data_IF_189786237326
#
_entry.id   IF_189786237326
#
_cell.length_a   1.000
_cell.length_b   1.000
_cell.length_c   1.000
_cell.angle_alpha   90.00
_cell.angle_beta   90.00
_cell.angle_gamma   90.00
#
_symmetry.space_group_name_H-M   'P 1'
#
loop_
_entity.id
_entity.type
_entity.pdbx_description
1 polymer ?
#
# COMPACT_ATOMS: atom_id res chain seq x y z
N UNK A 1 -19.29 27.74 -13.83
CA UNK A 1 -19.25 26.82 -14.92
C UNK A 1 -18.28 26.27 -14.54
N UNK A 2 -17.77 24.97 -13.37
CA UNK A 2 -17.11 23.92 -13.15
C UNK A 2 -16.93 23.19 -14.68
N UNK A 3 -15.51 23.36 -15.15
CA UNK A 3 -15.21 22.38 -16.19
C UNK A 3 -14.57 20.66 -15.57
N UNK A 4 -15.51 19.93 -14.68
CA UNK A 4 -15.39 18.90 -14.44
C UNK A 4 -14.41 17.82 -15.82
N UNK A 5 -13.06 18.04 -15.64
CA UNK A 5 -12.70 17.33 -16.48
C UNK A 5 -12.45 16.28 -15.70
N UNK A 6 -13.16 15.18 -16.34
CA UNK A 6 -13.36 13.72 -16.24
C UNK A 6 -12.02 13.24 -16.64
N UNK A 7 -11.43 13.57 -15.25
CA UNK A 7 -10.37 12.10 -15.26
C UNK A 7 -11.00 11.31 -14.28
N UNK A 8 -11.16 9.69 -14.73
CA UNK A 8 -11.86 8.33 -14.44
C UNK A 8 -11.08 8.17 -12.79
N UNK A 9 -11.66 8.12 -11.78
CA UNK A 9 -11.05 8.27 -10.49
C UNK A 9 -10.64 6.98 -10.66
N UNK A 10 -9.71 6.38 -11.00
CA UNK A 10 -8.88 5.01 -10.74
C UNK A 10 -8.73 4.82 -8.83
N UNK A 11 -8.43 3.87 -8.32
CA UNK A 11 -8.42 2.98 -7.09
C UNK A 11 -7.95 1.64 -6.38
N UNK A 12 -8.52 1.27 -7.44
CA UNK A 12 -8.01 -0.32 -7.68
C UNK A 12 -7.29 -0.95 -8.48
N UNK A 13 -7.00 -2.20 -8.23
CA UNK A 13 -5.43 -2.75 -9.30
C UNK A 13 -6.25 -4.87 -9.51
N UNK A 14 -6.23 -5.01 -10.35
CA UNK A 14 -6.26 -6.47 -10.70
C UNK A 14 -4.52 -7.14 -10.99
N UNK A 15 -4.09 -7.56 -10.19
CA UNK A 15 -2.59 -7.99 -9.93
C UNK A 15 -2.62 -9.32 -10.46
N UNK A 16 -3.55 -9.80 -10.67
CA UNK A 16 -4.03 -11.26 -11.77
C UNK A 16 -3.59 -11.17 -12.89
N UNK A 17 -4.15 -9.84 -13.60
CA UNK A 17 -4.04 -9.59 -14.81
C UNK A 17 -2.71 -9.29 -15.35
N UNK A 18 -1.63 -9.44 -14.56
CA UNK A 18 -0.18 -9.39 -14.36
C UNK A 18 0.25 -10.46 -14.50
N UNK A 19 0.00 -12.24 -14.08
CA UNK A 19 0.31 -13.35 -14.48
C UNK A 19 0.71 -13.67 -16.10
N UNK A 20 2.13 -14.33 -15.90
CA UNK A 20 2.36 -15.03 -17.42
C UNK A 20 2.83 -13.42 -18.00
N UNK A 21 2.80 -11.90 -17.57
CA UNK A 21 3.48 -11.40 -18.39
C UNK A 21 4.77 -10.40 -17.59
N UNK A 22 5.31 -10.43 -18.85
CA UNK A 22 6.90 -9.59 -18.29
C UNK A 22 6.54 -8.21 -18.61
N UNK A 23 7.26 -7.49 -17.28
CA UNK A 23 7.13 -6.21 -17.14
C UNK A 23 8.79 -5.91 -16.89
N UNK A 24 9.72 -4.74 -17.53
CA UNK A 24 10.77 -3.88 -17.46
C UNK A 24 11.14 -3.21 -15.52
N UNK A 25 11.57 -3.86 -14.65
CA UNK A 25 11.81 -3.40 -13.81
C UNK A 25 12.12 -1.80 -13.77
N UNK A 26 11.35 -1.34 -13.06
CA UNK A 26 10.84 0.55 -13.34
C UNK A 26 11.66 1.41 -11.96
N UNK A 27 12.42 0.19 -11.20
CA UNK A 27 12.89 1.22 -9.81
C UNK A 27 13.66 2.47 -10.15
N UNK A 28 14.49 2.38 -11.12
CA UNK A 28 15.71 3.27 -11.38
C UNK A 28 14.73 4.77 -11.68
N UNK A 29 13.57 4.51 -12.71
CA UNK A 29 12.76 5.65 -12.84
C UNK A 29 12.09 6.22 -11.71
N UNK A 30 11.50 5.25 -10.86
CA UNK A 30 10.97 5.67 -9.84
C UNK A 30 11.74 6.34 -8.72
N UNK A 31 13.04 6.28 -8.46
CA UNK A 31 14.32 6.75 -7.57
C UNK A 31 14.91 7.84 -8.11
N UNK A 32 15.00 7.96 -9.84
CA UNK A 32 15.09 9.36 -10.24
C UNK A 32 13.97 10.42 -10.13
N UNK A 33 12.81 9.68 -10.16
CA UNK A 33 11.27 10.73 -9.87
C UNK A 33 11.71 10.98 -8.14
N UNK A 34 11.75 10.52 -7.47
CA UNK A 34 11.40 10.54 -5.67
C UNK A 34 12.75 11.89 -5.63
N UNK A 35 14.10 11.70 -6.00
CA UNK A 35 15.32 12.18 -5.74
C UNK A 35 15.14 13.47 -6.32
N UNK A 36 14.77 13.76 -7.60
CA UNK A 36 14.44 14.86 -8.19
C UNK A 36 13.41 15.88 -7.47
N UNK A 37 12.37 15.45 -7.37
CA UNK A 37 11.16 15.91 -6.62
C UNK A 37 11.73 16.53 -5.21
N UNK A 38 11.77 15.38 -4.13
CA UNK A 38 12.08 15.43 -3.14
C UNK A 38 13.06 16.87 -3.18
N UNK A 39 14.31 16.69 -4.31
CA UNK A 39 15.29 18.28 -4.20
C UNK A 39 14.84 19.12 -4.27
N UNK A 40 13.75 19.36 -5.20
CA UNK A 40 13.01 20.36 -5.69
C UNK A 40 12.12 21.49 -4.94
N UNK A 41 11.24 19.85 -4.13
CA UNK A 41 11.01 20.82 -2.86
C UNK A 41 11.25 21.05 -1.84
N UNK A 42 12.68 20.88 -1.49
CA UNK A 42 13.29 21.65 -0.64
C UNK A 42 14.04 22.75 -1.47
N UNK A 43 14.25 22.68 -2.42
CA UNK A 43 14.88 24.14 -3.26
C UNK A 43 14.02 25.45 -2.84
N UNK A 44 12.50 25.08 -3.59
CA UNK A 44 11.47 25.93 -3.54
C UNK A 44 10.71 26.49 -2.41
N UNK A 45 11.28 26.21 -1.11
CA UNK A 45 11.01 26.33 -0.02
C UNK A 45 11.94 27.03 0.79
N UNK A 46 13.17 27.19 0.54
CA UNK A 46 14.37 27.32 1.20
C UNK A 46 14.08 28.48 2.69
N UNK A 47 14.12 29.39 2.17
CA UNK A 47 13.37 30.10 3.16
C UNK A 47 12.52 30.07 4.87
N UNK A 48 11.69 29.32 3.89
CA UNK A 48 10.55 28.95 5.21
C UNK A 48 10.66 28.18 6.10
N UNK A 49 11.93 27.07 5.77
CA UNK A 49 12.44 25.86 6.69
C UNK A 49 13.83 26.24 7.24
N UNK A 50 13.99 27.18 7.66
CA UNK A 50 15.59 27.42 7.81
C UNK A 50 15.49 27.27 9.21
N UNK A 51 14.59 27.32 9.86
CA UNK A 51 14.29 27.17 11.59
C UNK A 51 13.57 26.05 12.05
N UNK A 52 13.29 25.26 11.04
CA UNK A 52 12.22 23.98 11.04
C UNK A 52 13.00 23.07 11.34
N UNK A 53 12.43 22.04 12.63
CA UNK A 53 12.99 20.87 12.79
C UNK A 53 13.00 19.79 11.68
N UNK A 54 13.36 18.20 12.04
CA UNK A 54 13.82 17.53 10.72
C UNK A 54 12.09 16.75 10.40
N UNK A 55 11.71 16.55 11.66
CA UNK A 55 10.35 16.14 11.80
C UNK A 55 9.05 16.88 11.19
N UNK A 56 9.34 18.54 10.53
CA UNK A 56 8.55 19.64 10.08
C UNK A 56 8.80 19.29 8.54
N UNK A 57 9.81 19.26 8.43
CA UNK A 57 10.37 19.00 6.89
C UNK A 57 9.99 18.12 6.40
N UNK A 58 10.08 16.80 6.86
CA UNK A 58 9.91 15.63 6.49
C UNK A 58 7.85 16.01 6.46
N UNK A 59 6.96 16.09 6.94
CA UNK A 59 5.71 15.91 7.14
C UNK A 59 5.70 17.07 5.75
N UNK A 60 6.42 18.17 5.75
CA UNK A 60 6.05 18.65 4.44
C UNK A 60 6.58 18.36 2.90
N UNK A 61 7.92 17.55 3.16
CA UNK A 61 8.03 16.95 1.75
C UNK A 61 6.93 15.61 0.81
N UNK A 62 6.50 15.14 2.28
CA UNK A 62 5.55 14.17 2.54
C UNK A 62 4.41 14.27 1.41
N UNK A 63 3.67 15.80 2.31
CA UNK A 63 2.51 16.61 1.87
C UNK A 63 3.04 17.34 0.46
N UNK A 64 4.06 17.78 -0.16
CA UNK A 64 4.20 17.96 -1.37
C UNK A 64 4.38 16.70 -2.48
N UNK A 65 4.78 15.61 -1.52
CA UNK A 65 4.70 14.48 -2.81
C UNK A 65 3.14 13.65 -3.18
N UNK A 66 2.36 13.85 -2.38
CA UNK A 66 1.13 12.81 -2.22
C UNK A 66 0.09 13.76 -1.88
N UNK A 67 -0.02 14.51 -1.01
CA UNK A 67 -1.05 15.04 -0.27
C UNK A 67 -1.78 17.16 -0.88
N UNK A 68 -1.26 17.14 -2.47
CA UNK A 68 -1.90 18.06 -2.71
C UNK A 68 -3.18 18.79 -3.64
N UNK A 69 -3.37 17.42 -3.87
CA UNK A 69 -4.77 17.57 -4.95
C UNK A 69 -6.25 17.40 -4.38
N UNK A 70 -6.41 17.47 -3.19
CA UNK A 70 -8.06 17.61 -2.62
C UNK A 70 -8.10 19.38 -1.74
N UNK A 71 -8.74 19.77 -2.40
CA UNK A 71 -9.01 20.87 -1.48
C UNK A 71 -10.34 20.88 -0.85
N UNK A 72 -11.05 19.46 -0.59
CA UNK A 72 -11.65 19.06 1.08
C UNK A 72 -11.54 17.86 1.34
N UNK A 73 -10.54 18.62 2.85
CA UNK A 73 -9.66 17.98 3.50
C UNK A 73 -10.67 16.72 3.93
N UNK A 74 -9.58 15.98 4.43
CA UNK A 74 -9.62 14.10 5.11
C UNK A 74 -10.19 12.53 4.35
N UNK A 75 -9.55 12.78 3.13
CA UNK A 75 -9.44 11.76 2.42
C UNK A 75 -8.03 11.20 1.93
N UNK A 76 -7.54 10.12 2.21
CA UNK A 76 -5.98 9.52 1.20
C UNK A 76 -5.92 9.97 0.10
N UNK A 77 -4.89 10.58 -0.23
CA UNK A 77 -4.72 11.05 -1.39
C UNK A 77 -4.41 10.17 -2.30
N UNK A 78 -5.47 10.03 -2.93
CA UNK A 78 -5.37 9.23 -4.42
C UNK A 78 -5.05 9.87 -5.51
N UNK A 79 -4.78 9.25 -6.55
CA UNK A 79 -4.42 10.07 -7.88
C UNK A 79 -2.84 11.20 -7.14
N UNK A 80 -2.09 11.14 -6.81
CA UNK A 80 -0.97 11.49 -6.54
C UNK A 80 -0.16 11.65 -7.46
N UNK A 81 0.82 12.86 -7.96
CA UNK A 81 1.36 13.58 -9.25
C UNK A 81 2.60 12.29 -9.32
N UNK A 82 3.25 11.52 -8.70
CA UNK A 82 3.67 10.37 -9.29
C UNK A 82 2.99 8.96 -9.51
N UNK A 83 2.41 9.04 -9.38
CA UNK A 83 0.82 7.67 -9.76
C UNK A 83 0.37 8.20 -11.02
N UNK A 84 0.15 9.51 -11.08
CA UNK A 84 -0.20 9.73 -12.22
C UNK A 84 0.69 9.66 -13.94
N UNK A 85 1.83 10.08 -13.42
CA UNK A 85 2.78 10.06 -14.18
C UNK A 85 3.42 8.86 -14.33
N UNK A 86 3.63 7.63 -13.58
CA UNK A 86 3.14 6.25 -13.75
C UNK A 86 1.94 5.85 -14.97
N UNK A 87 1.02 6.16 -14.99
CA UNK A 87 0.36 5.39 -15.43
C UNK A 87 0.00 6.38 -17.10
N UNK A 88 0.56 7.64 -17.12
CA UNK A 88 1.03 8.55 -18.12
C UNK A 88 1.99 8.36 -19.09
N UNK A 89 3.26 8.09 -18.38
CA UNK A 89 4.37 8.16 -19.04
C UNK A 89 4.70 6.73 -20.34
N UNK A 90 4.90 7.01 -21.27
CA UNK A 90 5.20 6.18 -22.26
C UNK A 90 6.33 5.69 -22.00
N UNK A 91 7.34 5.91 -21.39
CA UNK A 91 8.58 5.35 -21.19
C UNK A 91 8.71 4.08 -19.80
N UNK A 92 7.72 3.98 -18.82
CA UNK A 92 7.42 3.04 -17.93
C UNK A 92 6.61 1.61 -18.80
N UNK A 93 7.09 0.59 -18.46
CA UNK A 93 6.47 -0.38 -18.58
C UNK A 93 5.13 -0.61 -17.76
N UNK A 94 4.17 -0.62 -18.43
CA UNK A 94 2.96 -1.24 -18.08
C UNK A 94 2.01 -2.49 -18.21
N UNK A 95 1.16 -2.41 -17.27
CA UNK A 95 -0.24 -3.38 -18.00
C UNK A 95 -1.22 -3.03 -17.54
N UNK A 96 -2.41 -2.55 -18.21
CA UNK A 96 -2.41 -2.74 -19.49
C UNK A 96 -1.44 -1.84 -20.24
N UNK A 97 -1.06 -2.54 -21.31
CA UNK A 97 -0.12 -1.74 -21.48
C UNK A 97 -0.29 -0.08 -22.90
N UNK A 98 0.47 0.70 -22.97
CA UNK A 98 -0.16 1.97 -23.84
C UNK A 98 -1.11 1.70 -25.08
N UNK A 99 -2.21 2.16 -25.03
CA UNK A 99 -3.32 2.38 -26.18
C UNK A 99 -3.64 1.18 -26.20
N UNK A 100 -4.24 -0.14 -24.74
CA UNK A 100 -4.97 -1.47 -24.62
C UNK A 100 -5.78 -0.28 -23.85
N UNK A 101 -7.46 -0.85 -24.07
CA UNK A 101 -8.43 -0.57 -24.06
C UNK A 101 -8.73 -0.33 -22.51
N UNK A 102 -8.56 0.88 -21.53
CA UNK A 102 -9.16 0.59 -19.84
C UNK A 102 -10.88 -0.48 -19.71
N UNK A 103 -11.23 0.28 -20.61
CA UNK A 103 -12.95 -0.81 -20.66
C UNK A 103 -12.75 -2.31 -21.18
N UNK A 104 -11.91 -2.41 -22.08
CA UNK A 104 -11.69 -4.06 -22.18
C UNK A 104 -10.69 -4.76 -20.99
N UNK A 105 -9.76 -3.96 -20.67
CA UNK A 105 -8.92 -4.33 -18.60
C UNK A 105 -9.96 -4.40 -17.85
N UNK A 106 -10.98 -3.73 -17.55
CA UNK A 106 -12.58 -3.78 -16.35
C UNK A 106 -12.89 -4.98 -16.76
N UNK A 107 -13.46 -5.05 -18.58
CA UNK A 107 -13.83 -6.22 -18.67
C UNK A 107 -13.45 -7.86 -18.24
N UNK A 108 -11.96 -8.16 -18.74
CA UNK A 108 -10.90 -9.15 -18.83
C UNK A 108 -10.45 -9.04 -17.38
N UNK A 109 -11.22 -8.57 -15.83
CA UNK A 109 -9.94 -8.22 -14.83
C UNK A 109 -11.07 -8.96 -13.87
N UNK A 110 -10.63 -9.44 -12.56
CA UNK A 110 -11.68 -10.21 -11.57
C UNK A 110 -12.55 -9.07 -11.03
N UNK A 111 -13.08 -7.80 -11.01
CA UNK A 111 -13.58 -7.41 -10.69
C UNK A 111 -14.67 -7.12 -11.10
N UNK A 112 -14.88 -6.97 -13.29
CA UNK A 112 -15.44 -7.68 -14.10
C UNK A 112 -17.08 -7.75 -13.69
N UNK A 113 -18.17 -7.06 -14.14
CA UNK A 113 -17.78 -5.93 -15.28
C UNK A 113 -17.57 -4.89 -14.45
N UNK A 114 -17.24 -3.74 -15.00
CA UNK A 114 -16.54 -2.37 -14.80
C UNK A 114 -17.19 -1.64 -13.39
N UNK A 115 -16.00 -1.33 -12.65
CA UNK A 115 -16.71 -0.96 -11.19
C UNK A 115 -17.02 0.06 -10.83
N UNK A 116 -17.57 0.73 -10.19
CA UNK A 116 -18.54 1.88 -10.06
C UNK A 116 -18.47 2.41 -8.51
N UNK A 117 -17.80 3.09 -8.07
CA UNK A 117 -18.05 4.10 -7.27
C UNK A 117 -18.78 5.32 -6.69
N UNK A 118 -20.18 4.87 -6.03
CA UNK A 118 -21.19 6.09 -5.99
C UNK A 118 -21.68 5.76 -7.43
N UNK A 119 -22.38 4.90 -7.96
CA UNK A 119 -23.15 5.03 -9.10
C UNK A 119 -21.92 5.19 -10.77
N UNK A 120 -20.60 5.93 -10.37
CA UNK A 120 -19.67 6.61 -10.95
C UNK A 120 -18.52 5.63 -11.52
N UNK A 121 -18.35 5.52 -12.91
CA UNK A 121 -17.00 4.16 -13.30
C UNK A 121 -16.00 4.41 -12.96
N UNK A 122 -15.37 3.79 -12.13
CA UNK A 122 -13.91 3.60 -11.95
C UNK A 122 -13.00 2.90 -12.48
N UNK A 123 -11.91 3.12 -13.03
CA UNK A 123 -11.15 2.54 -13.90
C UNK A 123 -10.22 1.65 -12.98
N UNK A 124 -9.62 0.66 -13.47
CA UNK A 124 -8.65 -0.05 -12.57
C UNK A 124 -7.35 0.99 -13.03
N UNK A 125 -6.13 0.67 -11.73
CA UNK A 125 -5.02 0.92 -12.27
C UNK A 125 -4.18 0.08 -12.97
N UNK A 126 -2.76 0.87 -12.83
CA UNK A 126 -1.90 -0.15 -14.11
C UNK A 126 -1.13 -0.96 -13.43
N UNK A 127 -0.35 -1.96 -13.53
CA UNK A 127 0.29 -2.53 -13.00
C UNK A 127 1.86 -2.58 -13.52
N UNK A 128 2.80 -2.06 -12.45
CA UNK A 128 4.09 -1.93 -12.90
C UNK A 128 5.38 -2.79 -12.58
N UNK A 129 6.20 -2.89 -12.82
CA UNK A 129 7.08 -3.98 -12.09
C UNK A 129 8.46 -2.90 -11.33
N UNK A 130 8.28 -2.96 -9.80
CA UNK A 130 9.35 -1.96 -8.96
C UNK A 130 10.01 -2.81 -8.06
N UNK A 131 11.70 -3.10 -8.45
CA UNK A 131 12.50 -3.84 -7.94
C UNK A 131 11.88 -5.70 -7.88
N UNK A 132 11.37 -5.90 -8.83
CA UNK A 132 11.22 -7.38 -9.34
C UNK A 132 9.46 -7.57 -8.33
N UNK A 133 9.20 -6.42 -8.07
CA UNK A 133 7.06 -6.64 -7.20
C UNK A 133 6.49 -6.06 -8.52
N UNK A 134 5.44 -6.70 -8.58
CA UNK A 134 4.27 -6.40 -9.48
C UNK A 134 3.31 -5.51 -8.24
N UNK A 135 2.97 -4.21 -8.89
CA UNK A 135 1.94 -3.44 -8.09
C UNK A 135 1.02 -2.49 -8.58
N UNK A 136 -0.13 -1.95 -8.23
CA UNK A 136 -0.49 -1.49 -8.63
C UNK A 136 -0.40 0.08 -8.70
N UNK A 137 -0.12 1.13 -9.59
CA UNK A 137 0.09 2.55 -9.70
C UNK A 137 -0.70 3.20 -8.62
N UNK A 138 -2.10 2.89 -8.23
CA UNK A 138 -2.64 3.04 -7.06
C UNK A 138 -1.77 3.37 -5.55
N UNK A 139 -0.85 2.05 -5.62
CA UNK A 139 -0.01 1.97 -4.78
C UNK A 139 0.99 3.01 -4.24
N UNK A 140 1.05 3.91 -5.01
CA UNK A 140 2.08 4.72 -5.00
C UNK A 140 1.21 6.35 -3.93
N UNK A 141 0.45 6.22 -4.38
CA UNK A 141 -0.66 6.99 -3.50
C UNK A 141 -1.01 6.76 -2.46
N UNK A 142 -0.97 5.51 -2.36
CA UNK A 142 -1.18 4.87 -0.83
C UNK A 142 0.16 5.43 0.22
N UNK A 143 1.60 4.97 -0.79
CA UNK A 143 2.89 5.25 0.23
C UNK A 143 3.04 6.76 0.36
N UNK A 144 2.60 7.58 -0.77
CA UNK A 144 3.13 8.98 -0.55
C UNK A 144 2.03 10.00 0.09
N UNK A 145 0.34 9.77 -0.36
CA UNK A 145 -0.93 10.74 -0.15
C UNK A 145 -1.07 10.05 1.60
N UNK A 146 -1.70 8.71 1.82
CA UNK A 146 -1.66 7.98 3.23
C UNK A 146 -0.62 7.48 4.01
N UNK A 147 0.23 7.60 3.53
CA UNK A 147 1.81 7.88 4.32
C UNK A 147 1.99 8.82 5.00
N UNK A 148 2.05 10.18 4.08
CA UNK A 148 1.81 11.33 4.97
C UNK A 148 0.65 11.36 5.61
N UNK A 149 -0.71 10.96 6.07
CA UNK A 149 -1.74 11.19 7.02
C UNK A 149 -1.60 10.16 8.05
N UNK A 150 -0.97 8.90 7.78
CA UNK A 150 0.20 8.51 8.69
C UNK A 150 1.00 9.19 10.08
N UNK A 151 1.76 9.40 8.98
CA UNK A 151 3.29 10.13 9.65
C UNK A 151 2.27 11.16 10.65
N UNK A 152 1.58 12.19 10.08
CA UNK A 152 0.95 13.49 10.41
C UNK A 152 0.00 12.85 12.01
N UNK A 153 -0.35 11.60 11.91
CA UNK A 153 -1.04 11.22 12.77
C UNK A 153 0.10 10.06 14.31
N UNK A 154 0.91 9.39 13.95
CA UNK A 154 1.98 8.89 14.67
C UNK A 154 2.65 10.16 14.93
N UNK A 155 2.73 11.73 14.54
CA UNK A 155 3.55 12.77 15.13
C UNK A 155 2.99 13.35 16.23
N UNK A 156 1.46 13.39 16.04
CA UNK A 156 0.35 13.73 16.92
C UNK A 156 0.40 13.06 18.06
N UNK A 157 0.08 11.54 18.14
CA UNK A 157 0.22 10.46 18.83
C UNK A 157 1.09 10.39 20.13
N UNK A 158 2.66 10.84 19.13
CA UNK A 158 3.45 10.08 19.84
C UNK A 158 3.77 11.54 21.18
N UNK A 159 3.02 12.42 21.58
CA UNK A 159 3.12 13.55 22.38
C UNK A 159 2.82 12.76 23.54
N UNK A 160 1.79 11.85 23.70
CA UNK A 160 0.92 11.55 24.23
C UNK A 160 1.26 9.89 24.81
N UNK A 161 1.97 9.00 23.74
CA UNK A 161 1.99 7.73 23.76
C UNK A 161 3.34 7.34 23.79
N UNK A 162 3.74 5.98 23.21
CA UNK A 162 4.73 5.40 23.02
C UNK A 162 4.64 5.52 21.64
N UNK A 163 5.85 5.43 21.04
CA UNK A 163 6.12 4.55 19.91
C UNK A 163 5.02 3.50 18.99
N UNK A 164 4.88 2.84 19.79
CA UNK A 164 4.28 1.48 18.96
C UNK A 164 2.65 2.04 19.46
N UNK A 165 2.46 2.45 20.07
CA UNK A 165 1.02 2.75 19.80
C UNK A 165 0.56 3.79 19.37
N UNK A 166 1.27 4.85 18.97
CA UNK A 166 1.26 5.83 18.24
C UNK A 166 1.17 4.95 16.50
N UNK A 167 2.25 4.38 16.74
CA UNK A 167 1.95 3.54 15.56
C UNK A 167 0.58 2.69 15.41
N UNK A 168 0.07 1.87 15.90
CA UNK A 168 -1.42 1.37 16.16
C UNK A 168 -2.45 2.59 15.50
N UNK A 169 -2.79 3.84 16.73
CA UNK A 169 -3.33 5.09 16.07
C UNK A 169 -3.16 5.89 14.49
N UNK A 170 -2.44 5.05 14.25
CA UNK A 170 -2.05 5.53 12.76
C UNK A 170 -2.75 4.16 11.83
N UNK A 171 -2.06 3.45 12.26
CA UNK A 171 -2.88 1.98 11.55
C UNK A 171 -4.26 1.78 11.58
N UNK A 172 -5.04 2.43 12.91
CA UNK A 172 -6.24 2.30 13.10
C UNK A 172 -6.99 3.05 12.49
N UNK A 173 -6.67 4.37 12.14
CA UNK A 173 -7.24 4.96 11.20
C UNK A 173 -7.25 4.62 10.04
N UNK A 174 -6.60 4.19 9.27
CA UNK A 174 -5.99 3.67 7.75
C UNK A 174 -7.13 2.55 7.82
N UNK A 175 -7.25 1.50 8.51
CA UNK A 175 -8.04 0.07 8.68
C UNK A 175 -10.00 0.91 8.56
N UNK A 176 -10.01 1.86 9.62
CA UNK A 176 -11.29 2.87 9.46
C UNK A 176 -11.62 3.50 7.80
N UNK A 177 -10.60 3.79 6.97
CA UNK A 177 -10.97 4.31 6.20
C UNK A 177 -11.16 3.07 4.90
N UNK A 178 -10.02 2.29 4.94
CA UNK A 178 -10.35 1.01 3.98
C UNK A 178 -11.42 0.12 4.67
N UNK A 179 -12.41 -0.13 5.31
CA UNK A 179 -13.22 -0.50 6.03
C UNK A 179 -14.34 0.38 6.13
N UNK A 180 -14.31 1.44 5.40
CA UNK A 180 -15.51 2.53 5.42
C UNK A 180 -14.98 3.50 3.88
N UNK A 181 -14.59 4.13 4.21
CA UNK A 181 -14.82 5.18 3.00
C UNK A 181 -14.23 5.43 2.01
N UNK A 182 -13.35 4.55 1.66
CA UNK A 182 -12.83 4.29 0.39
C UNK A 182 -13.03 3.10 -0.35
N UNK A 183 -12.61 2.15 1.14
CA UNK A 183 -12.56 0.33 0.06
C UNK A 183 -14.31 -0.53 0.68
N UNK A 184 -14.27 -0.91 1.47
CA UNK A 184 -14.96 -2.08 1.61
C UNK A 184 -16.56 -1.57 2.34
N UNK A 185 -17.55 -0.33 2.20
CA UNK A 185 -18.49 0.21 2.10
C UNK A 185 -18.72 0.45 0.76
N UNK A 186 -17.70 1.08 0.00
CA UNK A 186 -17.93 1.98 -1.31
C UNK A 186 -17.52 1.00 -2.47
N UNK A 187 -16.80 0.42 -2.41
CA UNK A 187 -16.51 -0.87 -3.54
C UNK A 187 -16.23 -1.70 -3.52
N UNK A 188 -16.49 -2.34 -2.08
CA UNK A 188 -16.77 -4.16 -1.44
C UNK A 188 -15.40 -4.83 -1.46
N UNK A 189 -14.15 -3.73 -1.02
CA UNK A 189 -13.20 -4.20 -1.50
C UNK A 189 -11.61 -4.10 -0.48
N UNK A 190 -11.35 -4.56 0.91
CA UNK A 190 -10.24 -4.01 1.68
C UNK A 190 -9.15 -4.40 1.18
N UNK A 191 -8.03 -3.42 0.97
CA UNK A 191 -6.93 -4.09 0.20
C UNK A 191 -5.46 -3.97 1.70
N UNK A 192 -4.79 -4.95 1.68
CA UNK A 192 -3.97 -4.95 2.83
C UNK A 192 -2.68 -4.67 2.23
N UNK A 193 -3.23 -4.46 0.88
CA UNK A 193 -1.51 -3.92 -0.02
C UNK A 193 -1.38 -2.85 0.22
N UNK A 194 -2.71 -1.87 0.70
CA UNK A 194 -3.15 -0.76 0.67
C UNK A 194 -2.30 -0.02 1.78
N UNK A 195 -3.14 -0.85 2.61
CA UNK A 195 -2.31 -0.48 4.44
C UNK A 195 -0.66 -1.22 4.51
N UNK A 196 -0.40 -2.04 3.60
CA UNK A 196 0.95 -1.75 3.45
C UNK A 196 1.84 -1.03 2.76
N UNK A 197 1.64 -0.67 1.82
CA UNK A 197 1.63 0.98 1.24
C UNK A 197 1.70 2.33 1.58
N UNK A 198 0.56 2.39 2.70
CA UNK A 198 0.45 3.34 3.75
C UNK A 198 1.83 3.21 4.45
N UNK A 199 1.41 2.07 5.33
CA UNK A 199 3.07 2.12 6.61
C UNK A 199 4.00 2.21 6.09
N UNK A 200 4.44 1.31 4.84
CA UNK A 200 5.87 1.53 3.62
C UNK A 200 6.07 3.29 3.50
N UNK A 201 4.89 4.15 3.38
CA UNK A 201 4.87 5.91 3.31
C UNK A 201 5.33 6.22 4.44
N UNK A 202 4.70 5.80 5.55
CA UNK A 202 4.86 6.49 7.33
C UNK A 202 6.92 6.04 7.46
N UNK A 203 7.28 4.85 7.20
CA UNK A 203 8.63 4.40 7.25
C UNK A 203 9.43 5.35 6.68
N UNK A 204 9.12 5.72 5.11
CA UNK A 204 9.64 7.16 4.42
C UNK A 204 9.84 7.79 5.01
N UNK A 205 8.58 8.57 5.43
CA UNK A 205 8.41 9.79 6.16
C UNK A 205 9.42 9.72 7.16
N UNK A 206 9.59 8.91 8.19
CA UNK A 206 10.45 8.81 9.16
C UNK A 206 11.77 8.76 8.77
N UNK A 207 12.00 7.84 7.97
CA UNK A 207 13.82 7.81 6.99
C UNK A 207 14.03 8.58 6.59
N UNK A 208 13.57 9.81 6.05
CA UNK A 208 14.05 10.89 5.91
C UNK A 208 14.46 11.67 6.99
N UNK A 209 14.70 11.34 8.37
CA UNK A 209 15.23 12.01 9.81
C UNK A 209 15.73 11.25 10.24
N UNK A 210 15.53 9.72 10.16
CA UNK A 210 15.69 8.61 11.00
C UNK A 210 17.29 7.94 10.25
N UNK A 211 17.13 7.82 8.72
CA UNK A 211 18.48 7.60 7.78
C UNK A 211 18.75 8.46 7.30
N UNK A 212 19.35 9.68 8.28
CA UNK A 212 19.26 11.36 7.71
C UNK A 212 19.29 11.34 5.92
N UNK A 213 18.04 10.81 5.25
CA UNK A 213 18.41 11.47 3.56
C UNK A 213 18.34 12.87 3.45
N UNK A 214 17.79 13.51 4.54
CA UNK A 214 17.50 14.90 4.64
C UNK A 214 18.61 15.03 5.87
N UNK A 215 19.20 16.34 5.52
CA UNK A 215 20.19 17.23 6.45
C UNK A 215 20.06 18.87 6.44
N UNK A 216 20.24 19.72 7.76
CA UNK A 216 20.48 20.91 7.43
C UNK A 216 22.10 20.91 7.34
N UNK A 217 21.99 21.33 5.90
CA UNK A 217 23.74 22.20 5.50
C UNK A 217 23.47 23.79 5.50
N UNK A 218 24.36 24.92 6.34
CA UNK A 218 24.33 26.05 5.89
C UNK A 218 23.28 26.52 6.55
N UNK A 219 22.08 26.28 7.08
CA UNK A 219 21.09 26.78 7.28
C UNK A 219 19.90 26.10 6.33
N UNK A 220 20.09 25.40 5.13
CA UNK A 220 19.09 24.68 4.07
C UNK A 220 19.33 23.80 4.66
N UNK A 221 18.02 23.02 4.20
CA UNK A 221 17.69 21.46 4.51
C UNK A 221 17.98 20.58 2.81
N UNK A 222 18.85 20.04 2.80
CA UNK A 222 19.22 18.94 1.72
C UNK A 222 19.06 17.56 1.70
N UNK A 223 18.97 17.04 0.20
CA UNK A 223 18.68 15.81 0.10
C UNK A 223 20.27 15.35 0.22
N UNK A 224 20.87 14.52 1.27
CA UNK A 224 22.10 14.35 1.64
C UNK A 224 22.57 12.48 1.28
N UNK A 225 21.36 12.05 1.21
CA UNK A 225 21.23 10.72 0.56
C UNK A 225 20.26 10.19 -0.10
N UNK A 226 21.06 9.29 -1.52
CA UNK A 226 20.02 9.46 -2.25
C UNK A 226 18.77 8.44 -1.73
N UNK A 227 17.19 8.59 -2.55
CA UNK A 227 16.22 7.65 -1.85
C UNK A 227 16.34 6.80 -2.98
N UNK A 228 15.92 5.11 -2.22
CA UNK A 228 15.45 4.34 -3.16
C UNK A 228 14.73 3.10 -2.63
N UNK A 229 13.90 3.50 -3.82
CA UNK A 229 12.51 3.01 -3.74
C UNK A 229 12.14 1.75 -3.17
N UNK A 230 13.25 1.08 -3.49
CA UNK A 230 13.28 -0.77 -2.98
C UNK A 230 13.65 -1.02 -1.30
N UNK A 231 13.84 0.27 -0.73
CA UNK A 231 13.63 0.38 0.69
C UNK A 231 12.48 -0.09 0.99
N UNK A 232 11.36 0.45 0.11
CA UNK A 232 9.77 0.93 0.44
C UNK A 232 9.05 -0.57 0.03
N UNK A 233 9.52 -0.59 -1.17
CA UNK A 233 8.34 -1.54 -2.02
C UNK A 233 8.98 -2.72 -1.89
N UNK A 234 7.51 -3.73 -1.63
CA UNK A 234 7.76 -5.22 -0.50
C UNK A 234 6.78 -6.09 -1.69
N UNK A 235 6.74 -7.25 -1.65
CA UNK A 235 5.46 -8.29 -1.87
C UNK A 235 4.37 -8.43 -1.66
N UNK A 236 4.26 -7.84 -0.23
CA UNK A 236 2.65 -7.01 0.26
C UNK A 236 2.09 -6.25 -0.24
N UNK A 237 2.47 -5.22 -1.49
CA UNK A 237 1.93 -4.33 -2.58
C UNK A 237 1.40 -5.12 -3.00
N UNK A 238 1.34 -6.68 -3.68
CA UNK A 238 0.96 -7.29 -4.80
C UNK A 238 -0.35 -7.89 -4.43
N UNK A 239 -1.25 -7.59 -4.78
CA UNK A 239 -2.95 -8.01 -4.28
C UNK A 239 -3.05 -9.48 -4.83
N UNK A 240 -2.27 -10.07 -5.98
CA UNK A 240 -2.50 -11.43 -6.22
C UNK A 240 -1.73 -12.12 -4.69
N UNK A 241 -0.50 -12.05 -4.61
CA UNK A 241 -0.11 -11.89 -2.97
C UNK A 241 -0.52 -11.52 -1.74
N UNK A 242 -0.72 -10.94 -1.65
CA UNK A 242 -1.22 -10.44 -0.09
C UNK A 242 -2.98 -9.77 -0.48
N UNK A 243 -3.79 -10.78 -0.59
CA UNK A 243 -4.98 -10.75 -1.28
C UNK A 243 -5.64 -10.15 -0.58
N UNK A 244 -6.71 -9.08 -1.16
CA UNK A 244 -7.78 -8.33 -0.52
C UNK A 244 -8.95 -8.96 0.45
N UNK A 245 -9.82 -8.57 1.33
CA UNK A 245 -10.69 -8.82 1.73
C UNK A 245 -11.94 -8.58 0.74
N UNK A 246 -12.94 -9.06 0.75
CA UNK A 246 -14.21 -8.58 -0.06
C UNK A 246 -15.59 -8.66 0.53
N UNK A 247 -16.62 -7.84 0.26
CA UNK A 247 -17.84 -7.79 0.84
C UNK A 247 -18.07 -9.08 -0.04
N UNK A 248 -19.65 -10.17 0.77
CA UNK A 248 -20.39 -11.04 0.01
C UNK A 248 -20.61 -10.81 -1.02
N UNK A 249 -21.24 -9.82 -1.75
CA UNK A 249 -21.20 -9.78 -2.70
C UNK A 249 -20.31 -9.97 -3.92
N UNK A 250 -19.29 -8.76 -3.96
CA UNK A 250 -18.21 -8.77 -4.63
C UNK A 250 -17.02 -10.31 -4.37
N UNK A 251 -17.09 -10.55 -3.14
CA UNK A 251 -16.68 -11.87 -3.32
C UNK A 251 -17.30 -12.49 -3.99
N UNK A 252 -18.12 -13.11 -4.28
CA UNK A 252 -18.77 -13.87 -5.45
C UNK A 252 -18.99 -13.70 -6.99
N UNK A 253 -18.45 -12.32 -6.97
CA UNK A 253 -18.18 -12.29 -8.09
C UNK A 253 -16.85 -12.39 -8.47
N UNK A 254 -15.80 -12.46 -7.76
CA UNK A 254 -14.31 -11.84 -8.03
C UNK A 254 -14.39 -13.97 -8.16
N UNK A 255 -14.85 -14.64 -7.13
CA UNK A 255 -15.04 -16.16 -7.21
C UNK A 255 -14.91 -16.69 -8.41
N UNK A 256 -16.46 -16.29 -9.26
CA UNK A 256 -16.98 -16.27 -10.40
C UNK A 256 -16.10 -16.05 -11.54
N UNK A 257 -15.47 -14.25 -11.68
CA UNK A 257 -14.53 -14.50 -12.42
C UNK A 257 -13.24 -15.05 -12.33
N UNK A 258 -12.06 -15.33 -11.30
CA UNK A 258 -11.47 -15.99 -11.16
C UNK A 258 -11.45 -17.33 -11.95
N UNK A 259 -12.52 -18.89 -12.21
CA UNK A 259 -12.79 -19.12 -12.68
C UNK A 259 -12.98 -19.33 -14.32
N UNK A 260 -13.22 -18.22 -14.92
CA UNK A 260 -13.49 -17.94 -16.26
C UNK A 260 -12.07 -17.02 -16.84
N UNK A 261 -11.10 -16.47 -15.90
CA UNK A 261 -10.18 -15.92 -16.29
C UNK A 261 -8.95 -17.29 -16.52
N UNK A 262 -7.88 -16.63 -17.12
CA UNK A 262 -6.86 -18.12 -17.43
C UNK A 262 -6.16 -17.78 -16.14
N UNK A 263 -6.48 -17.48 -14.95
CA UNK A 263 -6.08 -17.09 -13.35
C UNK A 263 -5.34 -19.05 -13.12
N UNK A 264 -6.54 -19.92 -13.15
CA UNK A 264 -6.42 -21.28 -12.61
C UNK A 264 -5.22 -21.95 -13.82
N UNK A 265 -5.33 -21.40 -15.07
CA UNK A 265 -4.45 -22.38 -15.60
C UNK A 265 -2.75 -21.58 -15.61
N UNK A 266 -2.75 -20.36 -14.69
CA UNK A 266 -1.18 -19.34 -14.97
C UNK A 266 -0.87 -19.76 -13.16
N UNK A 267 -1.75 -20.23 -12.91
CA UNK A 267 -1.56 -20.38 -10.61
C UNK A 267 -0.04 -21.29 -10.90
N UNK A 268 0.12 -22.59 -11.92
CA UNK A 268 1.37 -23.63 -11.68
C UNK A 268 2.00 -23.13 -13.20
N UNK A 269 2.01 -22.42 -13.72
CA UNK A 269 2.71 -21.97 -15.00
C UNK A 269 4.48 -21.48 -14.02
N UNK A 270 5.23 -21.89 -14.58
CA UNK A 270 6.31 -21.39 -14.34
C UNK A 270 6.46 -20.13 -14.02
N UNK A 271 6.16 -19.05 -14.40
CA UNK A 271 6.17 -17.50 -14.02
C UNK A 271 6.16 -17.34 -12.45
N UNK A 272 4.38 -17.39 -11.82
CA UNK A 272 3.80 -17.55 -10.91
C UNK A 272 4.37 -18.37 -10.21
N UNK A 273 4.85 -19.28 -10.33
CA UNK A 273 5.93 -20.14 -9.52
C UNK A 273 7.30 -19.41 -8.72
N UNK A 274 7.67 -18.89 -9.97
CA UNK A 274 9.17 -18.15 -9.88
C UNK A 274 9.11 -16.95 -9.01
N UNK A 275 7.52 -15.99 -9.43
CA UNK A 275 7.75 -14.95 -8.62
C UNK A 275 7.21 -15.04 -7.13
N UNK A 276 6.40 -16.33 -7.24
CA UNK A 276 6.14 -16.28 -5.65
C UNK A 276 7.10 -16.50 -4.55
N UNK A 277 8.05 -17.71 -5.18
CA UNK A 277 9.22 -17.97 -4.48
C UNK A 277 10.63 -16.77 -4.36
N UNK A 278 10.27 -15.77 -5.18
CA UNK A 278 11.46 -14.48 -5.21
C UNK A 278 10.63 -14.06 -4.36
N UNK A 279 9.21 -13.81 -4.26
CA UNK A 279 8.35 -13.21 -3.12
C UNK A 279 8.79 -13.60 -1.57
N UNK A 280 8.54 -15.19 -1.11
CA UNK A 280 8.85 -15.35 -0.37
C UNK A 280 10.30 -15.51 0.10
N UNK A 281 11.25 -15.30 -0.74
CA UNK A 281 12.83 -14.56 -0.20
C UNK A 281 13.21 -13.57 0.08
N UNK A 282 12.05 -12.62 0.10
CA UNK A 282 12.20 -11.41 0.39
C UNK A 282 12.85 -10.91 1.94
N UNK A 283 13.56 -10.36 2.24
CA UNK A 283 14.60 -9.67 3.19
C UNK A 283 14.17 -10.73 4.36
N UNK A 284 15.18 -11.61 4.49
CA UNK A 284 15.47 -12.51 5.44
C UNK A 284 16.13 -12.31 6.96
N UNK A 285 15.25 -11.50 7.53
CA UNK A 285 15.34 -10.83 8.81
C UNK A 285 14.56 -11.53 9.97
N UNK A 286 14.55 -12.18 10.82
CA UNK A 286 13.89 -13.41 11.83
C UNK A 286 12.73 -13.37 12.11
N UNK A 287 11.94 -12.44 11.05
CA UNK A 287 10.13 -13.25 11.79
C UNK A 287 9.91 -14.08 10.45
N UNK A 288 9.53 -15.22 11.42
CA UNK A 288 9.55 -16.56 10.93
C UNK A 288 8.03 -16.40 9.80
N UNK A 289 8.43 -17.46 8.33
CA UNK A 289 7.73 -17.67 7.69
C UNK A 289 6.97 -18.59 7.76
N UNK A 290 5.31 -18.02 7.86
CA UNK A 290 4.33 -19.09 7.75
C UNK A 290 4.13 -18.87 6.53
N UNK A 291 3.52 -19.86 5.39
CA UNK A 291 3.17 -20.56 4.15
C UNK A 291 2.87 -19.66 3.41
N UNK A 292 1.70 -18.72 3.98
CA UNK A 292 1.44 -17.56 2.98
C UNK A 292 1.36 -15.98 3.46
N UNK A 293 2.09 -16.00 4.70
CA UNK A 293 2.54 -14.60 5.16
C UNK A 293 3.47 -13.96 5.42
N UNK A 294 4.22 -12.72 4.89
CA UNK A 294 5.20 -12.02 4.76
C UNK A 294 5.44 -11.32 5.77
N UNK A 295 5.56 -11.21 7.17
CA UNK A 295 6.06 -10.25 8.15
C UNK A 295 7.01 -9.46 7.35
N UNK A 296 6.42 -8.44 6.68
CA UNK A 296 7.47 -7.45 6.30
C UNK A 296 7.32 -6.17 7.44
N UNK A 297 6.58 -5.49 8.15
CA UNK A 297 6.27 -4.57 8.57
C UNK A 297 5.28 -4.94 9.95
N UNK A 298 5.53 -3.58 10.81
CA UNK A 298 5.16 -3.99 12.33
C UNK A 298 3.80 -3.78 12.16
N UNK A 299 3.01 -3.83 11.23
CA UNK A 299 1.80 -3.41 10.26
C UNK A 299 0.68 -4.66 10.16
N UNK A 300 1.82 -5.01 8.87
CA UNK A 300 1.85 -6.40 8.85
C UNK A 300 1.44 -7.40 9.77
N UNK A 301 2.05 -7.32 10.62
CA UNK A 301 2.23 -8.35 11.83
C UNK A 301 1.26 -7.91 12.70
N UNK A 302 0.74 -7.12 13.43
CA UNK A 302 -0.02 -6.51 13.79
C UNK A 302 -1.65 -6.86 13.49
N UNK A 303 -1.49 -6.53 11.94
CA UNK A 303 -2.97 -6.97 11.50
C UNK A 303 -2.95 -8.25 11.22
N UNK A 304 -2.51 -9.25 11.01
CA UNK A 304 -2.61 -10.78 10.81
C UNK A 304 -2.22 -10.88 12.10
N UNK A 305 -1.38 -10.70 13.00
CA UNK A 305 -1.99 -11.37 14.44
C UNK A 305 -3.87 -10.83 14.97
N UNK A 306 -4.06 -9.55 14.96
CA UNK A 306 -5.59 -9.48 14.90
C UNK A 306 -6.31 -10.22 14.38
N UNK A 307 -6.42 -10.77 13.08
CA UNK A 307 -6.99 -11.54 12.52
C UNK A 307 -6.91 -13.24 12.90
N UNK A 308 -5.90 -13.46 13.89
CA UNK A 308 -5.78 -14.48 14.09
C UNK A 308 -6.61 -14.71 15.36
N UNK A 309 -6.37 -13.71 16.04
CA UNK A 309 -6.84 -13.35 17.29
C UNK A 309 -8.56 -12.73 17.36
N UNK A 310 -8.93 -12.78 16.07
CA UNK A 310 -10.14 -12.34 15.86
C UNK A 310 -11.32 -13.70 15.56
N UNK A 311 -10.83 -14.32 14.44
CA UNK A 311 -11.12 -15.10 13.87
C UNK A 311 -10.95 -16.66 14.07
N UNK A 312 -9.85 -17.09 14.32
CA UNK A 312 -8.76 -18.46 14.84
C UNK A 312 -8.09 -18.35 16.03
N UNK A 313 -8.83 -17.57 17.10
CA UNK A 313 -8.21 -17.71 18.74
C UNK A 313 -8.10 -19.26 18.70
N UNK A 314 -8.30 -20.45 18.94
CA UNK A 314 -7.30 -21.20 18.88
C UNK A 314 -5.84 -21.94 18.39
N UNK A 315 -6.17 -21.02 17.40
CA UNK A 315 -4.49 -21.33 16.99
C UNK A 315 -3.59 -20.59 17.56
N UNK A 316 -4.05 -19.45 18.57
CA UNK A 316 -2.89 -19.27 19.53
C UNK A 316 -2.57 -19.05 20.78
N UNK A 317 -1.02 -20.01 20.73
CA UNK A 317 -0.49 -20.56 21.91
C UNK A 317 -0.26 -19.48 22.78
N UNK A 318 0.08 -19.37 23.75
CA UNK A 318 0.00 -18.48 24.70
C UNK A 318 2.27 -18.15 24.64
N UNK A 319 2.39 -19.25 24.31
CA UNK A 319 3.90 -19.06 23.80
C UNK A 319 4.13 -18.17 22.23
N UNK A 320 3.31 -18.54 21.53
CA UNK A 320 3.27 -17.93 20.04
C UNK A 320 2.92 -16.29 20.87
N UNK A 321 1.86 -15.75 21.26
CA UNK A 321 1.67 -14.21 21.68
C UNK A 321 2.57 -13.77 22.51
N UNK A 322 2.80 -14.72 23.23
CA UNK A 322 4.30 -13.88 24.13
C UNK A 322 5.48 -13.39 23.07
N UNK A 323 5.90 -14.37 22.09
CA UNK A 323 6.78 -14.01 21.12
C UNK A 323 6.55 -12.70 20.08
N UNK A 324 4.89 -12.46 20.01
CA UNK A 324 4.18 -11.37 19.15
C UNK A 324 4.47 -10.30 20.02
N UNK A 325 4.20 -10.21 21.62
CA UNK A 325 4.07 -8.84 22.24
C UNK A 325 5.51 -8.46 22.35
N UNK A 326 6.68 -9.56 22.54
CA UNK A 326 8.21 -9.25 22.81
C UNK A 326 8.42 -8.40 21.06
N UNK A 327 7.67 -9.07 20.30
CA UNK A 327 8.58 -8.53 18.66
C UNK A 327 7.82 -6.99 18.48
N UNK A 328 6.66 -6.95 18.57
CA UNK A 328 6.00 -5.99 18.88
C UNK A 328 5.86 -4.65 19.59
N UNK A 329 6.17 -5.34 20.66
CA UNK A 329 6.43 -4.20 21.96
C UNK A 329 5.55 -4.16 22.35
N UNK A 330 4.04 -4.45 22.77
CA UNK A 330 2.65 -4.63 22.98
C UNK A 330 2.77 -5.62 24.30
N UNK A 331 1.13 -5.42 24.64
CA UNK A 331 0.49 -6.46 25.68
C UNK A 331 -0.53 -7.12 25.11
N UNK A 332 -0.97 -7.72 26.20
CA UNK A 332 -2.16 -8.31 25.60
C UNK A 332 -3.81 -7.08 25.98
N UNK A 333 -3.71 -6.45 27.00
CA UNK A 333 -4.77 -5.34 27.29
C UNK A 333 -4.37 -4.41 25.83
N UNK A 334 -3.16 -4.07 25.27
CA UNK A 334 -3.28 -2.90 24.03
C UNK A 334 -3.91 -4.26 23.00
N UNK A 335 -3.33 -4.91 22.84
CA UNK A 335 -4.21 -6.16 21.70
C UNK A 335 -5.57 -6.35 22.02
N UNK A 336 -6.08 -6.28 23.06
CA UNK A 336 -7.59 -6.42 23.53
C UNK A 336 -8.04 -4.99 23.25
N UNK A 337 -7.63 -3.82 23.72
CA UNK A 337 -8.42 -2.79 23.37
C UNK A 337 -8.06 -2.22 21.49
N UNK A 338 -6.90 -2.69 20.88
CA UNK A 338 -6.34 -2.73 19.42
C UNK A 338 -8.08 -3.42 18.99
N UNK A 339 -7.83 -4.56 19.18
CA UNK A 339 -9.19 -5.74 18.45
C UNK A 339 -10.48 -5.04 18.22
N UNK A 340 -10.76 -4.28 19.40
CA UNK A 340 -11.93 -3.30 19.54
C UNK A 340 -12.31 -2.78 18.74
N UNK A 341 -11.53 -1.73 18.62
CA UNK A 341 -11.15 -1.03 18.00
C UNK A 341 -11.41 -0.92 16.20
N UNK A 342 -10.67 -1.64 15.76
CA UNK A 342 -10.33 -1.64 14.26
C UNK A 342 -11.67 -2.41 13.83
N UNK A 343 -11.91 -2.62 12.43
CA UNK A 343 -13.17 -3.69 11.91
C UNK A 343 -12.26 -4.68 10.57
N UNK A 344 -10.77 -4.40 10.66
CA UNK A 344 -9.76 -5.90 10.06
C UNK A 344 -10.58 -7.43 9.90
N UNK A 345 -10.78 -7.19 8.79
CA UNK A 345 -11.82 -8.35 8.26
C UNK A 345 -10.65 -9.52 8.03
N UNK A 346 -11.30 -10.87 7.75
CA UNK A 346 -10.21 -12.06 8.09
C UNK A 346 -9.47 -12.00 6.01
N UNK A 347 -8.66 -12.24 5.72
CA UNK A 347 -7.90 -11.57 4.93
C UNK A 347 -8.76 -13.23 4.15
N UNK A 348 -9.62 -13.04 3.11
CA UNK A 348 -10.67 -13.91 2.10
C UNK A 348 -10.12 -15.33 2.09
N UNK A 349 -10.60 -16.01 2.72
CA UNK A 349 -10.28 -17.27 3.08
C UNK A 349 -10.17 -18.60 1.62
N UNK A 350 -10.46 -17.55 0.50
CA UNK A 350 -10.13 -18.53 -0.57
C UNK A 350 -8.55 -18.93 -0.91
N UNK A 351 -7.88 -20.03 -0.29
CA UNK A 351 -6.75 -19.85 -1.28
C UNK A 351 -7.09 -20.10 -2.56
N UNK A 352 -6.54 -19.80 -3.87
CA UNK A 352 -6.48 -20.07 -5.09
C UNK A 352 -6.53 -21.42 -5.92
N UNK A 353 -5.54 -22.20 -4.53
CA UNK A 353 -5.69 -23.51 -4.58
C UNK A 353 -7.07 -24.05 -4.28
N UNK A 354 -8.20 -23.50 -3.49
CA UNK A 354 -9.39 -23.97 -2.89
C UNK A 354 -10.07 -23.73 -4.30
N UNK A 355 -9.76 -22.80 -5.16
CA UNK A 355 -10.65 -21.99 -6.37
C UNK A 355 -10.51 -23.36 -7.60
N UNK A 356 -9.30 -23.04 -7.81
CA UNK A 356 -8.69 -23.49 -8.92
C UNK A 356 -7.92 -25.06 -8.69
N UNK A 357 -9.04 -26.35 -8.78
CA UNK A 357 -8.22 -27.61 -8.42
C UNK A 357 -7.70 -27.98 -9.45
#
# INVERSE_FOLDING_TARGET
MLLLAGGAVSGEVDNYYGWGKELKDEKKAFNQYLNVTVTQILVDQKSQFSTAQCPDVAEWIMRNLGAQRYPLAYRGALNSDMEIWAQESPLLDRLPAVGVSLDQYALDSIYSPVMRTAGIKTDLDHIINVNGTYIGTDKISHFLGSGYEYYKRYRKAIQSTSPELAQMEAIAWADSMEGGLLGMKVVGVYSYADLEANYQGFLFAKDLCDKPYIKQVDSQWQLTTPIEVENYVNPNWDESFNVSAYSKSRLESVKNNLTHLPVCDLKDGAWVKTQTEQYKRFDQSPRTKQSDYLNTSFSAQLLYLTQQYKYAPDTLTAEYLHAQFKELNITQPQLDAWARKVSTPLQSDFTLSAFCP
#
